data_IF_880209680327
#
_entry.id   IF_880209680327
#
_cell.length_a   1.000
_cell.length_b   1.000
_cell.length_c   1.000
_cell.angle_alpha   90.00
_cell.angle_beta   90.00
_cell.angle_gamma   90.00
#
_symmetry.space_group_name_H-M   'P 1'
#
loop_
_entity.id
_entity.type
_entity.pdbx_description
1 polymer ?
#
# COMPACT_ATOMS: atom_id res chain seq x y z
N UNK A 1 16.44 10.62 4.62
CA UNK A 1 16.02 11.25 5.91
C UNK A 1 16.80 12.15 7.10
N UNK A 2 16.95 13.82 5.54
CA UNK A 2 16.71 15.21 6.33
C UNK A 2 16.22 15.90 6.62
N UNK A 3 14.93 15.52 6.35
CA UNK A 3 13.75 16.40 6.04
C UNK A 3 12.61 15.64 7.37
N UNK A 4 12.47 14.45 7.87
CA UNK A 4 11.64 13.62 8.50
C UNK A 4 12.20 12.30 9.06
N UNK A 5 11.09 12.53 10.71
CA UNK A 5 11.30 11.40 11.28
C UNK A 5 10.39 10.39 11.23
N UNK A 6 9.59 10.74 10.40
CA UNK A 6 8.43 9.43 9.93
C UNK A 6 9.14 8.78 9.21
N UNK A 7 8.76 7.00 9.29
CA UNK A 7 8.72 6.14 8.27
C UNK A 7 8.51 6.81 7.19
N UNK A 8 9.59 6.25 5.84
CA UNK A 8 9.45 5.92 4.58
C UNK A 8 8.78 5.40 3.94
N UNK A 9 7.66 4.88 3.63
CA UNK A 9 6.67 4.48 3.35
C UNK A 9 7.11 4.04 1.42
N UNK A 10 7.73 3.17 0.99
CA UNK A 10 7.78 3.59 -0.76
C UNK A 10 7.22 2.57 -1.24
N UNK A 11 6.97 2.75 -2.45
CA UNK A 11 5.98 2.03 -3.29
C UNK A 11 6.67 1.99 -4.71
N UNK A 12 7.13 0.96 -5.53
CA UNK A 12 7.69 1.01 -6.38
C UNK A 12 6.69 0.13 -7.81
N UNK A 13 6.32 1.17 -8.66
CA UNK A 13 5.75 1.44 -10.26
C UNK A 13 6.46 0.58 -10.62
N UNK A 14 7.88 -0.44 -10.69
CA UNK A 14 8.63 -0.78 -11.70
C UNK A 14 8.49 -2.23 -12.09
N UNK A 15 9.20 -2.70 -12.67
CA UNK A 15 9.32 -4.34 -13.12
C UNK A 15 10.66 -4.36 -12.34
N UNK A 16 11.39 -5.93 -12.21
CA UNK A 16 12.29 -6.33 -11.25
C UNK A 16 12.23 -5.61 -10.36
N UNK A 17 11.66 -5.44 -9.35
CA UNK A 17 11.69 -4.07 -8.43
C UNK A 17 12.72 -5.04 -7.23
N UNK A 18 13.13 -6.13 -7.72
CA UNK A 18 13.75 -6.94 -6.48
C UNK A 18 15.35 -6.35 -6.78
N UNK A 19 15.91 -5.64 -8.24
CA UNK A 19 16.91 -5.15 -8.24
C UNK A 19 17.38 -3.90 -7.89
N UNK A 20 16.82 -3.40 -7.05
CA UNK A 20 17.01 -2.01 -6.29
C UNK A 20 16.63 -2.02 -4.57
N UNK A 21 16.73 -3.35 -3.69
CA UNK A 21 16.03 -3.25 -2.32
C UNK A 21 17.34 -2.88 -1.95
N UNK A 22 18.40 -3.47 -1.82
CA UNK A 22 19.84 -2.33 -1.41
C UNK A 22 19.63 -0.95 -1.88
N UNK A 23 19.31 -0.66 -2.68
CA UNK A 23 19.35 1.51 -2.69
C UNK A 23 18.50 2.20 -2.18
N UNK A 24 16.88 1.33 -2.04
CA UNK A 24 16.21 1.82 -0.93
C UNK A 24 16.05 1.97 0.51
N UNK A 25 16.69 0.58 0.52
CA UNK A 25 17.33 0.13 2.17
C UNK A 25 18.54 1.37 2.72
N UNK A 26 19.63 1.81 1.37
CA UNK A 26 20.50 3.13 1.68
C UNK A 26 20.18 4.16 1.97
N UNK A 27 18.87 4.59 0.87
CA UNK A 27 18.51 5.75 1.20
C UNK A 27 17.23 5.85 2.30
N UNK A 28 17.30 4.99 3.06
CA UNK A 28 16.27 4.92 3.95
C UNK A 28 14.98 4.44 4.46
N UNK A 29 14.38 3.98 3.52
CA UNK A 29 13.29 3.21 2.93
C UNK A 29 12.84 2.25 4.50
N UNK A 30 11.79 2.60 5.35
CA UNK A 30 11.36 1.77 6.22
C UNK A 30 10.53 0.42 5.79
N UNK A 31 9.22 0.70 4.92
CA UNK A 31 8.65 -0.39 4.14
C UNK A 31 8.78 -0.06 2.32
N UNK A 32 8.64 -1.04 2.27
CA UNK A 32 8.98 -1.45 0.51
C UNK A 32 8.49 -2.31 0.03
N UNK A 33 7.22 -1.86 -0.31
CA UNK A 33 6.26 -2.20 -1.00
C UNK A 33 6.57 -2.56 -2.79
N UNK A 34 6.12 -3.75 -2.78
CA UNK A 34 6.60 -4.19 -5.11
C UNK A 34 5.04 -4.84 -5.54
N UNK A 35 4.62 -4.82 -6.48
CA UNK A 35 3.79 -5.12 -7.33
C UNK A 35 3.98 -6.46 -7.38
N UNK A 36 2.78 -7.47 -7.06
CA UNK A 36 2.53 -8.67 -7.20
C UNK A 36 3.10 -9.45 -9.11
N UNK A 37 2.73 -8.56 -9.58
CA UNK A 37 2.88 -8.58 -11.13
C UNK A 37 3.71 -8.19 -11.66
N UNK A 38 4.89 -7.65 -10.98
CA UNK A 38 6.04 -7.09 -11.32
C UNK A 38 6.94 -8.02 -11.27
N UNK A 39 6.75 -9.09 -9.66
CA UNK A 39 8.16 -9.71 -9.60
C UNK A 39 7.65 -11.18 -9.45
N UNK A 40 8.63 -11.48 -10.36
CA UNK A 40 8.71 -13.01 -10.82
C UNK A 40 8.79 -14.18 -9.40
N UNK A 41 9.32 -14.00 -8.40
CA UNK A 41 9.98 -14.53 -7.18
C UNK A 41 9.08 -14.28 -6.05
N UNK A 42 7.91 -13.54 -6.32
CA UNK A 42 7.35 -12.62 -4.91
C UNK A 42 8.00 -13.30 -3.52
N UNK A 43 7.75 -14.56 -3.36
CA UNK A 43 8.32 -14.85 -1.89
C UNK A 43 9.58 -14.58 -1.77
N UNK A 44 10.05 -14.61 -2.88
CA UNK A 44 11.88 -15.04 -2.49
C UNK A 44 12.13 -12.91 -2.37
N UNK A 45 11.40 -12.31 -2.95
CA UNK A 45 11.68 -10.91 -2.99
C UNK A 45 11.15 -10.12 -1.81
N UNK A 46 9.80 -10.79 -0.75
CA UNK A 46 9.54 -10.06 -0.01
C UNK A 46 10.58 -10.67 1.54
N UNK A 47 10.83 -11.69 1.25
CA UNK A 47 12.18 -12.43 2.14
C UNK A 47 13.29 -11.25 2.19
N UNK A 48 14.01 -10.96 0.55
CA UNK A 48 14.99 -10.02 0.58
C UNK A 48 14.49 -8.72 0.97
N UNK A 49 13.58 -8.72 1.02
CA UNK A 49 12.95 -6.79 2.00
C UNK A 49 13.07 -6.63 3.19
N UNK A 50 12.57 -8.49 4.38
CA UNK A 50 12.81 -8.63 4.95
C UNK A 50 14.59 -8.37 6.07
N UNK A 51 15.21 -9.22 5.12
CA UNK A 51 16.59 -9.17 5.68
C UNK A 51 17.39 -8.15 5.71
N UNK A 52 17.17 -7.43 4.61
CA UNK A 52 17.40 -5.92 4.68
C UNK A 52 16.92 -4.98 5.39
N UNK A 53 16.01 -5.61 6.13
CA UNK A 53 15.62 -4.89 7.64
C UNK A 53 14.36 -3.70 7.58
N UNK A 54 13.94 -4.21 6.16
CA UNK A 54 12.42 -3.10 6.22
C UNK A 54 11.69 -4.09 5.89
N UNK A 55 10.37 -3.49 6.06
CA UNK A 55 9.32 -4.12 5.99
C UNK A 55 8.60 -4.62 4.66
N UNK A 56 8.00 -5.86 4.72
CA UNK A 56 7.62 -6.21 3.38
C UNK A 56 6.34 -6.01 2.94
N UNK A 57 5.97 -5.13 1.51
CA UNK A 57 4.83 -4.36 1.40
C UNK A 57 4.50 -5.21 -0.22
N UNK A 58 3.16 -5.60 -0.16
CA UNK A 58 2.52 -6.36 -1.49
C UNK A 58 1.65 -5.36 -2.20
N UNK A 59 2.04 -4.92 -3.34
CA UNK A 59 0.72 -4.08 -4.01
C UNK A 59 -0.03 -4.94 -5.25
N UNK A 60 -1.39 -4.84 -5.24
CA UNK A 60 -2.36 -5.36 -6.39
C UNK A 60 -2.92 -4.29 -7.08
N UNK A 61 -2.80 -4.50 -8.53
CA UNK A 61 -3.88 -3.84 -9.22
C UNK A 61 -5.19 -4.41 -9.02
N UNK A 62 -5.79 -3.36 -9.74
CA UNK A 62 -7.55 -3.52 -9.44
C UNK A 62 -8.12 -4.85 -9.86
N UNK A 63 -7.25 -5.25 -10.94
CA UNK A 63 -7.82 -6.63 -11.63
C UNK A 63 -7.19 -7.76 -11.11
N UNK A 64 -6.31 -7.60 -10.01
CA UNK A 64 -5.37 -8.71 -9.13
C UNK A 64 -6.23 -9.19 -8.19
N UNK A 65 -6.49 -10.80 -7.93
CA UNK A 65 -7.64 -11.03 -7.17
C UNK A 65 -6.92 -11.15 -5.67
N UNK A 66 -6.82 -10.64 -4.38
CA UNK A 66 -6.70 -10.73 -3.35
C UNK A 66 -6.16 -12.36 -2.92
N UNK A 67 -6.89 -13.32 -3.34
CA UNK A 67 -6.52 -14.57 -2.91
C UNK A 67 -5.12 -14.99 -3.50
N UNK A 68 -4.76 -14.28 -4.07
CA UNK A 68 -2.99 -14.82 -5.07
C UNK A 68 -2.20 -14.50 -3.90
N UNK A 69 -2.40 -13.62 -2.33
CA UNK A 69 -1.53 -13.35 -1.48
C UNK A 69 -1.66 -14.49 -0.43
N UNK A 70 -2.49 -15.45 -0.17
CA UNK A 70 -2.94 -16.52 0.46
C UNK A 70 -1.36 -17.43 0.84
N UNK A 71 -0.48 -17.61 -0.27
CA UNK A 71 0.51 -18.69 -0.05
C UNK A 71 1.83 -17.36 0.13
N UNK A 72 1.60 -16.21 0.44
CA UNK A 72 2.92 -15.35 0.65
C UNK A 72 1.96 -14.26 1.93
N UNK A 73 1.30 -14.58 2.28
CA UNK A 73 0.75 -13.35 3.88
C UNK A 73 1.40 -13.26 4.56
N UNK A 74 2.18 -14.81 5.23
CA UNK A 74 2.82 -14.28 6.51
C UNK A 74 3.78 -13.75 5.92
N UNK A 75 4.72 -14.00 4.85
CA UNK A 75 5.75 -12.93 4.97
C UNK A 75 5.41 -11.47 4.32
N UNK A 76 4.07 -11.03 4.50
CA UNK A 76 3.78 -9.55 3.73
C UNK A 76 3.18 -9.02 5.15
N UNK A 77 3.90 -7.56 5.28
CA UNK A 77 3.59 -6.37 6.44
C UNK A 77 2.18 -5.70 6.02
N UNK A 78 2.34 -5.33 4.61
CA UNK A 78 1.49 -4.79 4.41
C UNK A 78 1.25 -5.04 3.01
N UNK A 79 -0.37 -4.58 2.32
CA UNK A 79 -0.59 -5.09 1.19
C UNK A 79 -1.02 -3.97 0.91
N UNK A 80 -1.02 -3.17 -0.83
CA UNK A 80 -1.31 -1.79 -1.09
C UNK A 80 -2.44 -2.18 -1.93
N UNK A 81 -3.82 -2.27 -1.72
CA UNK A 81 -4.83 -2.48 -2.99
C UNK A 81 -4.40 -0.83 -4.01
N UNK A 82 -4.40 -1.15 -5.08
CA UNK A 82 -4.37 -0.04 -6.16
C UNK A 82 -5.77 -0.07 -6.45
N UNK A 83 -6.79 1.38 -6.22
CA UNK A 83 -7.93 2.01 -6.27
C UNK A 83 -7.91 2.78 -7.82
N UNK A 84 -7.02 2.91 -8.24
CA UNK A 84 -7.23 3.14 -9.40
C UNK A 84 -5.86 2.03 -10.08
N UNK A 85 -5.79 2.62 -11.58
CA UNK A 85 -5.07 1.97 -12.76
C UNK A 85 -3.31 2.99 -12.03
N UNK A 86 -2.43 1.66 -11.85
CA UNK A 86 -0.90 2.56 -11.07
C UNK A 86 -0.57 3.11 -12.39
N UNK A 87 0.43 3.89 -12.21
CA UNK A 87 1.23 4.97 -13.20
C UNK A 87 1.45 6.24 -13.31
N UNK A 88 -0.23 6.74 -12.76
CA UNK A 88 -0.25 8.80 -12.37
C UNK A 88 -1.34 9.04 -11.89
N UNK A 89 -1.07 9.84 -10.58
CA UNK A 89 -1.90 10.44 -10.07
C UNK A 89 -3.46 11.44 -10.99
N UNK A 90 -4.36 11.58 -9.54
CA UNK A 90 -5.76 11.93 -9.97
C UNK A 90 -7.06 11.49 -10.82
N UNK A 91 -6.53 10.31 -11.00
CA UNK A 91 -7.29 9.27 -11.34
C UNK A 91 -8.86 9.02 -10.09
N UNK A 92 -9.83 8.75 -11.28
CA UNK A 92 -11.16 8.96 -10.33
C UNK A 92 -10.61 7.12 -9.48
N UNK A 93 -11.40 7.60 -8.17
CA UNK A 93 -11.93 6.06 -7.42
C UNK A 93 -12.49 4.94 -7.87
N UNK A 94 -11.97 3.64 -8.29
CA UNK A 94 -12.82 2.58 -8.39
C UNK A 94 -13.63 2.03 -7.26
N UNK A 95 -14.65 1.98 -7.97
CA UNK A 95 -15.69 1.46 -6.71
C UNK A 95 -15.64 0.00 -6.29
N UNK A 96 -15.12 -1.14 -7.15
CA UNK A 96 -14.75 -2.17 -6.92
C UNK A 96 -14.19 -2.25 -5.44
N UNK A 97 -12.97 -1.26 -4.81
CA UNK A 97 -11.90 -1.40 -4.16
C UNK A 97 -12.81 -2.02 -2.59
N UNK A 98 -13.65 -0.92 -2.33
CA UNK A 98 -14.58 -1.67 -0.82
C UNK A 98 -14.48 -2.99 -1.12
N UNK A 99 -15.39 -4.07 -2.30
CA UNK A 99 -15.51 -5.25 -1.42
C UNK A 99 -13.43 -6.25 -1.47
N UNK A 100 -12.26 -5.79 -2.34
CA UNK A 100 -11.77 -6.02 -2.34
C UNK A 100 -10.69 -5.74 -0.88
N UNK A 101 -11.23 -4.56 -0.67
CA UNK A 101 -10.34 -4.53 1.02
C UNK A 101 -11.40 -5.72 2.58
N UNK A 102 -13.01 -5.60 1.86
CA UNK A 102 -13.46 -6.72 2.81
C UNK A 102 -12.95 -7.62 2.81
N UNK A 103 -12.80 -8.53 1.51
CA UNK A 103 -12.65 -9.99 1.28
C UNK A 103 -11.13 -10.10 1.86
N UNK A 104 -10.38 -9.00 1.70
CA UNK A 104 -8.97 -9.39 2.30
C UNK A 104 -8.20 -8.90 3.69
N UNK A 105 -9.63 -8.03 4.18
CA UNK A 105 -9.57 -8.24 5.41
C UNK A 105 -10.08 -9.47 6.23
N UNK A 106 -11.21 -9.87 5.43
CA UNK A 106 -11.34 -11.31 6.31
C UNK A 106 -10.35 -12.70 5.91
N UNK A 107 -9.21 -12.47 4.95
CA UNK A 107 -8.31 -13.69 5.05
C UNK A 107 -7.45 -13.32 5.43
N UNK A 108 -6.75 -12.24 6.19
CA UNK A 108 -5.87 -11.83 6.97
C UNK A 108 -6.38 -12.49 8.68
N UNK A 109 -7.60 -12.02 8.86
CA UNK A 109 -8.56 -12.47 10.11
C UNK A 109 -7.94 -13.51 10.35
N UNK A 110 -9.01 -14.18 9.12
CA UNK A 110 -8.82 -16.00 9.24
C UNK A 110 -7.43 -16.50 9.16
N UNK A 111 -6.54 -15.72 8.86
CA UNK A 111 -5.10 -16.28 8.94
C UNK A 111 -4.72 -15.93 10.17
N UNK A 112 -5.46 -15.00 10.75
CA UNK A 112 -4.49 -14.37 12.78
C UNK A 112 -3.17 -14.34 12.33
N UNK A 113 -3.72 -13.06 11.13
CA UNK A 113 -2.20 -12.11 11.03
C UNK A 113 -2.73 -10.74 11.25
N UNK A 114 -1.36 -9.81 11.25
CA UNK A 114 -1.24 -8.63 11.72
C UNK A 114 -0.79 -8.06 10.38
N UNK A 115 -1.55 -8.29 9.63
CA UNK A 115 -0.91 -7.82 8.23
C UNK A 115 -1.68 -6.48 7.93
N UNK A 116 -1.38 -5.02 7.28
CA UNK A 116 -1.73 -3.85 7.23
C UNK A 116 -2.38 -3.55 5.93
N UNK A 117 -3.25 -3.34 6.02
CA UNK A 117 -4.25 -2.64 4.52
C UNK A 117 -4.00 -1.30 3.79
N UNK A 118 -3.52 -0.86 3.05
CA UNK A 118 -3.34 0.18 2.23
C UNK A 118 -4.23 0.28 1.00
N UNK A 119 -4.83 1.31 0.95
CA UNK A 119 -5.38 1.97 -0.36
C UNK A 119 -4.43 3.13 -0.98
N UNK A 120 -3.96 2.81 -2.29
CA UNK A 120 -3.58 4.14 -3.24
C UNK A 120 -4.27 4.03 -4.25
N UNK A 121 -4.93 5.73 -4.29
CA UNK A 121 -5.45 6.12 -5.72
C UNK A 121 -6.98 6.73 -5.40
N UNK A 122 -6.77 7.81 -5.62
CA UNK A 122 -8.34 8.82 -5.78
C UNK A 122 -8.69 8.62 -4.07
N UNK A 123 -8.10 8.45 -3.32
CA UNK A 123 -8.43 8.98 -1.89
C UNK A 123 -8.69 10.14 -1.40
N UNK A 124 -10.23 10.89 -0.81
CA UNK A 124 -10.15 11.98 -0.41
C UNK A 124 -11.43 11.82 0.58
N UNK A 125 -11.56 12.94 1.57
CA UNK A 125 -12.66 12.60 2.47
C UNK A 125 -13.92 12.19 2.19
N UNK A 126 -14.23 12.12 0.99
CA UNK A 126 -15.90 11.23 0.88
C UNK A 126 -15.53 9.80 1.17
N UNK A 127 -14.83 9.46 1.00
CA UNK A 127 -14.55 8.12 0.48
C UNK A 127 -13.65 7.18 1.41
N UNK A 128 -13.12 7.88 2.43
CA UNK A 128 -11.96 7.97 3.74
C UNK A 128 -12.92 6.53 4.59
N UNK A 129 -13.43 7.15 4.96
CA UNK A 129 -14.71 6.58 6.67
C UNK A 129 -14.94 5.22 6.27
N UNK A 130 -15.25 5.55 4.62
CA UNK A 130 -16.19 3.47 3.56
C UNK A 130 -14.39 2.85 3.86
N UNK A 131 -13.51 3.20 3.36
CA UNK A 131 -12.64 2.53 3.24
C UNK A 131 -11.91 1.55 4.75
N UNK A 132 -11.92 2.94 5.65
CA UNK A 132 -11.30 2.16 7.29
C UNK A 132 -12.71 1.65 7.23
N UNK A 133 -13.95 1.76 7.57
CA UNK A 133 -15.22 0.91 7.68
C UNK A 133 -14.71 -0.83 7.03
N UNK A 134 -14.54 -0.89 6.11
CA UNK A 134 -14.25 -2.15 5.05
C UNK A 134 -12.99 -2.94 5.85
N UNK A 135 -12.40 -2.41 6.09
CA UNK A 135 -10.81 -2.31 7.19
C UNK A 135 -9.65 -2.26 6.39
N UNK A 136 -10.03 -1.10 5.89
CA UNK A 136 -8.19 -0.39 5.73
C UNK A 136 -7.58 0.23 7.10
N UNK A 137 -6.57 0.43 7.11
CA UNK A 137 -5.54 1.01 7.95
C UNK A 137 -4.83 1.63 7.52
N UNK A 138 -4.24 2.04 6.40
CA UNK A 138 -3.54 3.17 6.00
C UNK A 138 -4.26 3.45 4.55
N UNK A 139 -4.20 5.03 4.26
CA UNK A 139 -4.90 5.43 3.17
C UNK A 139 -3.82 6.66 2.32
N UNK A 140 -3.80 6.73 1.36
CA UNK A 140 -2.75 7.41 0.63
C UNK A 140 -3.34 8.26 -0.22
N UNK A 141 -3.50 9.48 0.18
CA UNK A 141 -4.25 10.68 -0.32
C UNK A 141 -3.38 12.19 -0.94
N UNK A 142 -2.44 11.62 -2.23
CA UNK A 142 -1.20 12.17 -2.44
C UNK A 142 -2.07 14.20 -3.29
N UNK A 143 -2.96 13.16 -4.57
CA UNK A 143 -3.58 14.73 -5.21
C UNK A 143 -4.58 15.11 -4.33
N UNK A 144 -4.89 14.39 -3.94
CA UNK A 144 -6.41 15.02 -2.49
C UNK A 144 -5.59 16.75 -1.87
N UNK A 145 -4.38 16.01 -1.37
CA UNK A 145 -3.56 16.76 0.12
C UNK A 145 -3.33 17.59 -1.09
N UNK A 146 -2.41 17.52 -2.08
CA UNK A 146 -1.57 18.63 -2.18
C UNK A 146 -1.89 19.47 -3.66
N UNK A 147 -3.35 19.12 -3.94
CA UNK A 147 -4.14 20.10 -4.33
C UNK A 147 -4.61 21.11 -3.61
N UNK A 148 -5.33 20.69 -2.46
CA UNK A 148 -6.45 21.78 -1.32
C UNK A 148 -5.62 22.76 -0.95
N UNK A 149 -6.23 23.76 -0.76
CA UNK A 149 -5.84 25.50 -0.52
C UNK A 149 -5.09 25.14 1.04
N UNK A 150 -5.48 23.86 1.63
CA UNK A 150 -4.57 24.25 3.16
C UNK A 150 -4.39 22.42 3.12
N UNK A 151 -2.90 22.16 2.53
CA UNK A 151 -2.57 20.37 2.57
C UNK A 151 -2.40 19.94 4.52
N UNK A 152 -2.21 20.65 5.10
CA UNK A 152 -1.73 20.62 6.47
C UNK A 152 -3.33 20.15 7.08
N UNK A 153 -3.98 21.43 6.80
CA UNK A 153 -5.41 21.35 7.72
C UNK A 153 -6.26 19.82 6.42
N UNK A 154 -6.18 19.52 5.48
CA UNK A 154 -6.76 18.45 4.69
C UNK A 154 -6.04 16.92 5.20
N UNK A 155 -4.56 17.20 5.87
CA UNK A 155 -4.03 15.84 6.51
C UNK A 155 -4.82 15.79 7.78
N UNK A 156 -4.83 16.74 8.69
CA UNK A 156 -5.48 16.70 10.07
C UNK A 156 -6.99 16.07 10.28
N UNK A 157 -7.63 16.72 9.24
CA UNK A 157 -9.05 16.01 8.86
C UNK A 157 -9.10 14.66 8.02
N UNK A 158 -8.53 14.42 7.27
CA UNK A 158 -8.45 12.96 7.04
C UNK A 158 -8.38 11.91 8.80
N UNK A 159 -6.88 12.50 9.18
CA UNK A 159 -6.56 11.69 10.24
C UNK A 159 -7.89 11.56 11.48
N UNK A 160 -9.04 12.51 11.56
CA UNK A 160 -10.01 12.48 12.43
C UNK A 160 -11.21 12.02 11.71
N UNK A 161 -10.89 11.56 10.68
CA UNK A 161 -12.43 10.80 9.71
C UNK A 161 -12.74 8.81 10.68
#
# INVERSE_FOLDING_TARGET
NKHTLKPLDVHLMIVEPESYIVDFKNVGANILTVHIEASKHLHRTLQAIKQEGMKAGVALNPHTAVEQLEPVLEETDLVCIMSVNPGFGGQAFIEGTYRKVEKLKSIIVKAGLDTKIEIDGGVTSKNARKLIDCGADVLVAGSFVFKSENPTQTISDLKNI
#
